data_IF_194024574167
#
_entry.id   IF_194024574167
#
_cell.length_a   1.000
_cell.length_b   1.000
_cell.length_c   1.000
_cell.angle_alpha   90.00
_cell.angle_beta   90.00
_cell.angle_gamma   90.00
#
_symmetry.space_group_name_H-M   'P 1'
#
loop_
_entity.id
_entity.type
_entity.pdbx_description
1 polymer ?
#
# COMPACT_ATOMS: atom_id res chain seq x y z
N UNK A 1 26.97 0.74 -9.36
CA UNK A 1 26.51 0.87 -9.09
C UNK A 1 25.19 -0.05 -8.57
N UNK A 2 25.37 -0.80 -7.57
CA UNK A 2 24.70 -1.99 -7.31
C UNK A 2 23.06 -1.81 -7.48
N UNK A 3 22.42 -2.09 -8.62
CA UNK A 3 20.87 -1.97 -8.42
C UNK A 3 20.22 -3.59 -7.67
N UNK A 4 19.29 -2.83 -7.00
CA UNK A 4 18.91 -4.34 -6.22
C UNK A 4 17.70 -4.45 -7.08
N UNK A 5 16.86 -5.46 -7.18
CA UNK A 5 15.78 -5.66 -8.06
C UNK A 5 14.69 -6.97 -6.70
N UNK A 6 13.78 -6.15 -6.79
CA UNK A 6 12.51 -6.72 -5.67
C UNK A 6 11.56 -7.56 -6.53
N UNK A 7 11.42 -8.41 -6.59
CA UNK A 7 9.77 -8.87 -6.77
C UNK A 7 8.62 -9.10 -5.77
N UNK A 8 7.82 -8.60 -6.49
CA UNK A 8 6.20 -8.10 -5.13
C UNK A 8 5.36 -9.06 -5.54
N UNK A 9 4.45 -9.64 -4.61
CA UNK A 9 3.46 -10.30 -5.39
C UNK A 9 2.55 -9.77 -4.31
N UNK A 10 1.33 -9.35 -4.76
CA UNK A 10 0.58 -8.00 -4.02
C UNK A 10 -1.09 -8.50 -4.55
N UNK A 11 -2.23 -8.52 -3.26
CA UNK A 11 -3.73 -8.52 -3.99
C UNK A 11 -4.21 -6.90 -4.06
N UNK A 12 -4.22 -6.35 -5.02
CA UNK A 12 -5.00 -5.00 -5.05
C UNK A 12 -5.50 -4.79 -6.76
N UNK A 13 -5.48 -3.01 -6.97
CA UNK A 13 -5.87 -2.56 -8.27
C UNK A 13 -4.34 -1.52 -8.45
N UNK A 14 -4.59 -2.14 -9.63
CA UNK A 14 -3.06 -1.16 -10.59
C UNK A 14 -3.74 -0.05 -10.50
N UNK A 15 -3.14 0.58 -10.70
CA UNK A 15 -3.19 2.33 -10.98
C UNK A 15 -2.64 3.05 -12.05
N UNK A 16 -1.48 2.07 -12.56
CA UNK A 16 -0.51 2.94 -13.53
C UNK A 16 0.39 3.34 -13.53
N UNK A 17 0.96 3.99 -14.42
CA UNK A 17 2.00 5.21 -14.52
C UNK A 17 1.37 6.15 -14.64
N UNK A 18 2.20 6.95 -13.80
CA UNK A 18 1.42 8.75 -13.40
C UNK A 18 0.39 8.65 -12.37
N UNK A 19 -0.44 7.36 -12.01
CA UNK A 19 -1.64 7.64 -11.52
C UNK A 19 -1.88 7.80 -9.94
N UNK A 20 -1.57 8.92 -9.55
CA UNK A 20 -1.86 9.02 -7.83
C UNK A 20 -3.15 8.77 -7.73
N UNK A 21 -3.54 8.55 -7.15
CA UNK A 21 -4.88 8.29 -6.85
C UNK A 21 -5.07 10.25 -5.78
N UNK A 22 -6.26 10.29 -6.45
CA UNK A 22 -6.83 11.56 -6.16
C UNK A 22 -6.81 12.00 -4.38
N UNK A 23 -7.54 10.94 -3.99
CA UNK A 23 -7.53 10.99 -2.31
C UNK A 23 -5.56 11.19 -1.64
N UNK A 24 -4.72 10.94 -2.01
CA UNK A 24 -3.72 11.52 -2.09
C UNK A 24 -3.31 12.91 -2.11
N UNK A 25 -3.96 13.43 -3.39
CA UNK A 25 -3.39 15.13 -3.34
C UNK A 25 -3.50 15.45 -1.93
N UNK A 26 -2.22 16.42 -2.25
CA UNK A 26 -1.78 17.25 -0.75
C UNK A 26 -0.38 16.68 0.34
N UNK A 27 -1.08 15.04 -0.08
CA UNK A 27 -0.12 14.09 1.03
C UNK A 27 1.22 14.19 0.37
N UNK A 28 2.20 13.83 1.18
CA UNK A 28 3.75 12.74 0.91
C UNK A 28 3.56 11.62 0.44
N UNK A 29 3.01 10.65 1.54
CA UNK A 29 2.63 9.60 1.16
C UNK A 29 1.51 9.03 1.49
N UNK A 30 1.41 7.53 1.52
CA UNK A 30 0.21 7.03 2.16
C UNK A 30 -0.11 7.57 3.76
N UNK A 31 1.04 6.92 4.61
CA UNK A 31 0.71 6.98 5.50
C UNK A 31 0.63 8.81 6.59
N UNK A 32 0.94 9.63 5.40
CA UNK A 32 0.62 11.24 5.52
C UNK A 32 -0.96 11.17 5.57
N UNK A 33 -1.26 10.66 4.52
CA UNK A 33 -2.70 10.52 4.53
C UNK A 33 -3.49 10.09 5.16
N UNK A 34 -2.84 8.49 5.93
CA UNK A 34 -3.81 7.76 7.19
C UNK A 34 -3.68 8.71 8.55
N UNK A 35 -2.65 9.79 8.65
CA UNK A 35 -2.19 10.13 9.81
C UNK A 35 -3.18 11.26 9.72
N UNK A 36 -3.70 11.77 8.52
CA UNK A 36 -4.78 12.87 8.27
C UNK A 36 -6.06 12.43 8.83
N UNK A 37 -6.35 11.16 8.35
CA UNK A 37 -7.65 10.14 8.12
C UNK A 37 -7.70 9.86 9.74
N UNK A 38 -6.86 9.72 10.69
CA UNK A 38 -6.91 9.37 11.89
C UNK A 38 -7.64 10.48 12.96
N UNK A 39 -7.36 11.84 12.42
CA UNK A 39 -7.37 12.92 13.53
C UNK A 39 -7.36 12.92 14.23
N UNK A 40 -5.67 11.61 14.66
CA UNK A 40 -4.99 12.18 16.01
C UNK A 40 -3.63 13.09 16.17
N UNK A 41 -2.98 13.63 16.83
CA UNK A 41 -2.26 14.45 17.12
C UNK A 41 -1.21 13.91 16.28
N UNK A 42 -0.51 14.92 15.39
CA UNK A 42 0.53 14.12 14.78
C UNK A 42 1.77 14.86 15.60
N UNK A 43 3.26 14.38 14.58
CA UNK A 43 4.76 14.45 15.39
C UNK A 43 4.76 16.14 15.56
N UNK A 44 5.10 16.02 16.68
CA UNK A 44 5.42 17.45 17.25
C UNK A 44 4.32 18.34 17.79
N UNK A 45 3.18 17.80 17.74
CA UNK A 45 1.53 18.28 18.39
C UNK A 45 1.77 17.60 19.99
N UNK A 46 1.29 18.29 20.75
CA UNK A 46 0.75 18.30 21.68
C UNK A 46 -0.29 16.80 22.25
N UNK A 47 -0.31 15.86 22.84
CA UNK A 47 -0.52 14.56 22.42
C UNK A 47 -0.66 13.63 22.09
N UNK A 48 0.97 14.10 20.92
CA UNK A 48 1.32 12.76 19.85
C UNK A 48 1.08 11.60 20.92
N UNK A 49 0.87 10.73 19.96
CA UNK A 49 0.97 9.32 20.72
C UNK A 49 1.18 8.16 19.43
N UNK A 50 2.50 8.46 19.28
CA UNK A 50 3.31 6.85 18.67
C UNK A 50 2.46 5.36 18.61
N UNK A 51 2.15 5.08 19.61
CA UNK A 51 1.67 3.72 19.43
C UNK A 51 0.03 4.09 18.79
N UNK A 52 -0.27 4.94 19.28
CA UNK A 52 -1.73 5.18 18.57
C UNK A 52 -1.77 5.31 17.23
N UNK A 53 -0.91 5.70 16.87
CA UNK A 53 -1.00 6.45 15.30
C UNK A 53 -0.39 4.79 14.43
N UNK A 54 0.84 4.66 14.98
CA UNK A 54 1.03 3.15 14.42
C UNK A 54 -0.40 1.97 14.56
N UNK A 55 -0.98 1.82 15.53
CA UNK A 55 -2.08 1.35 15.66
C UNK A 55 -2.92 1.41 14.46
N UNK A 56 -3.06 2.08 14.09
CA UNK A 56 -4.57 3.04 13.22
C UNK A 56 -3.87 2.75 11.94
N UNK A 57 -2.67 2.71 11.80
CA UNK A 57 -1.99 2.62 10.26
C UNK A 57 -1.95 1.31 10.02
N UNK A 58 -1.42 0.47 10.96
CA UNK A 58 -1.56 -1.28 10.80
C UNK A 58 -2.98 -1.97 10.63
N UNK A 59 -3.80 -1.20 11.06
CA UNK A 59 -5.32 -1.61 11.30
C UNK A 59 -6.08 -1.61 9.74
N UNK A 60 -5.73 -0.56 9.41
CA UNK A 60 -6.40 0.58 8.38
C UNK A 60 -6.60 -0.73 7.07
N UNK A 61 -7.60 -1.00 6.41
CA UNK A 61 -7.46 -2.33 5.51
C UNK A 61 -7.19 -1.74 4.31
N UNK A 62 -6.20 -0.76 3.48
CA UNK A 62 -5.82 -0.45 2.48
C UNK A 62 -4.03 -0.22 2.47
N UNK A 63 -3.70 -0.66 2.32
CA UNK A 63 -2.13 -0.02 1.73
C UNK A 63 -2.16 0.31 0.58
N UNK A 64 -0.51 1.21 0.17
CA UNK A 64 0.21 1.23 -0.66
C UNK A 64 1.00 0.40 -1.25
N UNK A 65 1.22 -0.06 -2.40
CA UNK A 65 2.48 -1.08 -3.04
C UNK A 65 3.20 0.49 -4.72
N UNK A 66 4.34 0.55 -4.09
CA UNK A 66 5.20 1.76 -4.94
C UNK A 66 6.28 0.07 -5.49
N UNK A 67 6.25 0.29 -6.80
CA UNK A 67 6.56 -0.79 -8.12
C UNK A 67 7.19 -0.02 -8.66
N UNK A 68 8.33 -0.61 -9.74
CA UNK A 68 9.02 -0.46 -10.79
C UNK A 68 10.21 0.53 -10.47
N UNK A 69 10.24 1.82 -10.44
CA UNK A 69 11.41 2.49 -9.84
C UNK A 69 11.68 3.80 -9.04
N UNK A 70 12.41 4.10 -8.06
CA UNK A 70 11.82 5.02 -7.37
C UNK A 70 12.13 6.27 -8.18
N UNK A 71 12.76 5.99 -9.62
CA UNK A 71 12.62 7.49 -10.50
C UNK A 71 11.44 7.48 -11.25
N UNK A 72 10.52 6.55 -11.61
CA UNK A 72 9.81 6.14 -11.88
C UNK A 72 8.76 5.39 -11.25
N UNK A 73 8.34 5.56 -10.29
CA UNK A 73 7.44 5.16 -9.66
C UNK A 73 6.01 4.73 -10.25
N UNK A 74 5.50 3.48 -9.90
CA UNK A 74 4.46 3.47 -10.60
C UNK A 74 3.55 2.47 -9.05
N UNK A 75 1.81 2.59 -8.86
CA UNK A 75 1.21 2.01 -7.43
C UNK A 75 0.41 1.16 -7.45
N UNK A 76 0.47 0.33 -6.88
CA UNK A 76 -1.08 -0.18 -6.59
C UNK A 76 -1.39 0.08 -4.83
N UNK A 77 -2.71 -0.19 -5.49
CA UNK A 77 -4.45 0.04 -4.33
C UNK A 77 -4.09 -1.17 -3.60
N UNK A 78 -3.75 -2.04 -2.76
CA UNK A 78 -3.72 -3.34 -2.24
C UNK A 78 -4.54 -3.17 -0.72
N UNK A 79 -4.90 -4.32 -0.74
CA UNK A 79 -5.62 -4.95 0.77
C UNK A 79 -4.10 -5.25 1.34
N UNK A 80 -4.35 -4.88 2.51
CA UNK A 80 -3.07 -4.74 3.29
C UNK A 80 -2.93 -6.01 4.02
N UNK A 81 -1.49 -6.60 4.34
CA UNK A 81 -1.04 -7.36 4.60
C UNK A 81 -1.09 -8.71 3.56
N UNK A 82 -1.23 -8.25 2.41
CA UNK A 82 -1.06 -9.40 1.10
C UNK A 82 0.05 -8.97 0.34
N UNK A 83 1.06 -7.93 0.67
CA UNK A 83 1.97 -8.09 0.25
C UNK A 83 3.14 -9.13 0.53
N UNK A 84 3.74 -9.64 -0.55
CA UNK A 84 5.10 -10.45 -0.33
C UNK A 84 6.39 -10.45 -1.25
N UNK A 85 6.95 -9.80 -0.44
CA UNK A 85 8.74 -8.95 -1.43
C UNK A 85 9.89 -10.27 -0.86
N UNK A 86 10.25 -10.68 -2.49
CA UNK A 86 11.48 -11.31 -2.42
C UNK A 86 12.82 -10.57 -2.71
N UNK A 87 13.63 -9.71 -2.19
CA UNK A 87 14.78 -9.34 -2.25
C UNK A 87 15.58 -10.50 -3.43
N UNK A 88 15.93 -9.56 -4.42
CA UNK A 88 17.21 -9.87 -5.45
C UNK A 88 18.25 -11.35 -4.54
N UNK A 89 18.18 -12.44 -4.99
CA UNK A 89 18.97 -13.18 -4.66
C UNK A 89 18.32 -14.42 -3.44
N UNK A 90 17.11 -13.97 -3.08
CA UNK A 90 16.36 -14.43 -2.09
C UNK A 90 15.21 -15.07 -2.41
N UNK A 91 14.73 -16.16 -1.77
CA UNK A 91 13.38 -16.72 -2.49
C UNK A 91 12.20 -16.70 -1.16
N UNK A 92 11.36 -16.31 -1.19
CA UNK A 92 10.38 -16.60 0.19
C UNK A 92 9.19 -17.36 -0.61
N UNK A 93 9.21 -18.46 0.74
CA UNK A 93 7.86 -19.09 0.46
C UNK A 93 6.81 -18.92 0.63
N UNK A 94 5.86 -19.24 -0.15
CA UNK A 94 4.27 -19.12 -0.46
C UNK A 94 3.25 -20.13 -0.21
N UNK A 95 3.03 -20.00 0.87
CA UNK A 95 2.20 -20.91 1.74
C UNK A 95 0.69 -20.75 1.00
N UNK A 96 0.44 -19.71 1.00
CA UNK A 96 -0.82 -19.44 0.46
C UNK A 96 -0.87 -17.55 -0.06
N UNK A 97 -1.97 -18.18 -1.16
CA UNK A 97 -2.38 -16.97 -1.57
C UNK A 97 -3.81 -16.66 -1.95
N UNK A 98 -4.28 -16.81 -0.69
CA UNK A 98 -5.56 -17.07 -0.12
C UNK A 98 -6.27 -15.12 0.80
N UNK A 99 -7.06 -14.56 -0.16
CA UNK A 99 -7.74 -13.20 0.73
C UNK A 99 -8.84 -12.95 1.40
N UNK A 100 -8.70 -12.91 3.03
CA UNK A 100 -9.71 -12.66 3.47
C UNK A 100 -11.14 -12.12 2.59
N UNK A 101 -12.14 -12.95 3.18
CA UNK A 101 -13.47 -11.97 2.21
C UNK A 101 -13.87 -10.70 3.15
N UNK A 102 -13.45 -10.90 4.39
CA UNK A 102 -14.09 -9.53 5.10
C UNK A 102 -12.78 -8.78 4.69
N UNK A 103 -11.73 -8.29 4.26
CA UNK A 103 -10.44 -7.58 4.18
C UNK A 103 -10.96 -7.26 2.43
N UNK A 104 -11.44 -8.19 2.13
CA UNK A 104 -11.73 -7.89 0.21
C UNK A 104 -12.36 -6.73 0.60
N UNK A 105 -14.14 -6.91 1.31
CA UNK A 105 -14.73 -6.55 1.32
C UNK A 105 -14.48 -4.84 1.49
N UNK A 106 -13.70 -4.66 3.05
CA UNK A 106 -13.49 -3.53 3.31
C UNK A 106 -12.57 -2.88 2.42
N UNK A 107 -11.88 -3.55 1.44
CA UNK A 107 -11.29 -2.82 0.59
C UNK A 107 -11.90 -2.12 -0.33
N UNK A 108 -12.96 -3.23 -0.84
CA UNK A 108 -13.50 -2.58 -1.95
C UNK A 108 -14.64 -1.36 -1.73
N UNK A 109 -14.97 -1.94 -0.34
CA UNK A 109 -15.64 -0.38 0.20
C UNK A 109 -14.56 1.37 0.14
N UNK A 110 -13.55 0.85 0.44
CA UNK A 110 -13.45 2.15 0.43
C UNK A 110 -12.63 2.84 -0.91
N UNK A 111 -12.55 1.04 -2.33
CA UNK A 111 -12.14 1.97 -3.83
C UNK A 111 -13.52 2.77 -3.81
N UNK A 112 -14.31 2.32 -3.55
CA UNK A 112 -15.42 2.82 -3.98
C UNK A 112 -15.89 4.33 -3.37
N UNK A 113 -15.64 4.28 -2.30
CA UNK A 113 -15.87 5.70 -1.45
C UNK A 113 -14.51 6.77 -2.33
N UNK A 114 -13.69 6.34 -2.60
CA UNK A 114 -12.57 7.00 -3.20
C UNK A 114 -12.34 6.82 -5.31
N UNK A 115 -13.39 6.55 -5.44
CA UNK A 115 -13.62 6.12 -7.00
C UNK A 115 -12.86 5.63 -7.81
N UNK A 116 -12.10 4.50 -7.02
CA UNK A 116 -10.82 3.54 -7.76
C UNK A 116 -11.99 2.25 -8.36
N UNK A 117 -11.38 2.45 -9.66
CA UNK A 117 -12.08 1.20 -10.20
C UNK A 117 -11.27 0.18 -10.48
N UNK A 118 -12.27 -0.97 -10.98
CA UNK A 118 -11.87 -2.02 -11.13
C UNK A 118 -11.65 -3.13 -10.21
N UNK A 119 -11.75 -4.30 -10.36
CA UNK A 119 -12.11 -5.81 -9.20
C UNK A 119 -10.07 -6.03 -8.57
N UNK A 120 -9.93 -6.46 -7.55
CA UNK A 120 -8.48 -6.61 -7.05
C UNK A 120 -8.00 -8.06 -7.44
N UNK A 121 -7.09 -8.02 -7.98
CA UNK A 121 -6.24 -9.54 -8.34
C UNK A 121 -4.95 -9.68 -7.96
N UNK A 122 -4.61 -10.48 -8.04
CA UNK A 122 -2.83 -11.34 -7.93
C UNK A 122 -2.33 -10.71 -8.49
N UNK A 123 -1.49 -9.56 -8.14
CA UNK A 123 -0.48 -8.69 -9.10
C UNK A 123 1.31 -9.30 -8.99
N UNK A 124 1.90 -9.55 -9.69
CA UNK A 124 3.29 -9.77 -9.87
C UNK A 124 4.12 -8.84 -10.32
N UNK A 125 4.47 -7.90 -9.36
CA UNK A 125 5.55 -6.70 -10.18
C UNK A 125 7.00 -7.15 -9.98
N UNK A 126 7.87 -5.95 -9.98
CA UNK A 126 9.45 -5.73 -9.67
C UNK A 126 9.65 -4.01 -9.38
N UNK A 127 10.34 -3.94 -8.05
CA UNK A 127 10.88 -2.77 -7.73
C UNK A 127 12.26 -2.80 -8.43
N UNK A 128 12.91 -1.85 -8.76
CA UNK A 128 14.37 -1.48 -9.54
C UNK A 128 14.76 -0.53 -8.47
N UNK A 129 16.14 -0.95 -8.12
CA UNK A 129 16.65 0.57 -7.37
C UNK A 129 17.39 0.50 -7.25
#
# INVERSE_FOLDING_TARGET
>A
MGTSTDAILVYGIECGEDCVPEFMEGFDDFDDYLDDLSGLPKWGEAGHDFVKQKAFRESFPVSMTMHCSYEYPMYIVAVRGTETIASRGYANEITSIAVDEEKISAFKEFCEKNGIEGQPKWLLCSMWG
#
